data_IF_721859020331
#
_entry.id   IF_721859020331
#
_cell.length_a   1.000
_cell.length_b   1.000
_cell.length_c   1.000
_cell.angle_alpha   90.00
_cell.angle_beta   90.00
_cell.angle_gamma   90.00
#
_symmetry.space_group_name_H-M   'P 1'
#
loop_
_entity.id
_entity.type
_entity.pdbx_description
1 polymer ?
2 non-polymer ?
3 non-polymer ?
4 water ?
#
# COMPACT_ATOMS: atom_id res chain seq x y z
N UNK A 4 16.49 12.96 14.12
CA UNK A 4 15.95 11.61 14.01
C UNK A 4 16.73 10.77 13.00
N UNK A 5 16.35 9.50 12.89
CA UNK A 5 16.95 8.62 11.90
C UNK A 5 16.60 9.16 10.52
N UNK A 6 17.41 8.82 9.53
CA UNK A 6 17.13 9.25 8.17
C UNK A 6 15.71 8.84 7.73
N UNK A 7 15.05 9.75 7.04
CA UNK A 7 13.73 9.50 6.47
C UNK A 7 13.72 10.29 5.17
N UNK A 8 13.25 9.68 4.10
CA UNK A 8 13.10 10.42 2.85
C UNK A 8 11.96 11.43 2.97
N UNK A 9 11.88 12.30 1.98
CA UNK A 9 10.71 13.16 1.87
C UNK A 9 9.46 12.29 1.69
N UNK A 10 8.30 12.88 2.00
CA UNK A 10 7.07 12.17 1.73
C UNK A 10 6.89 12.13 0.22
N UNK A 11 6.48 10.99 -0.30
CA UNK A 11 6.16 10.84 -1.70
C UNK A 11 4.67 10.58 -1.81
N UNK A 12 4.10 10.99 -2.94
CA UNK A 12 2.67 10.79 -3.18
C UNK A 12 2.44 10.17 -4.54
N UNK A 13 1.68 9.08 -4.55
CA UNK A 13 1.37 8.36 -5.78
C UNK A 13 -0.12 8.15 -5.92
N UNK A 14 -0.61 8.28 -7.14
CA UNK A 14 -1.97 7.90 -7.46
C UNK A 14 -1.97 6.56 -8.20
N UNK A 15 -2.79 5.62 -7.71
CA UNK A 15 -2.88 4.28 -8.29
C UNK A 15 -4.30 4.07 -8.79
N UNK A 16 -4.44 3.69 -10.06
CA UNK A 16 -5.77 3.43 -10.63
C UNK A 16 -5.83 2.03 -11.22
N UNK A 17 -7.01 1.42 -11.19
CA UNK A 17 -7.17 0.11 -11.79
C UNK A 17 -8.62 -0.18 -12.10
N UNK A 18 -8.86 -0.92 -13.18
CA UNK A 18 -10.22 -1.30 -13.51
C UNK A 18 -10.74 -2.37 -12.56
N UNK A 19 -9.82 -3.11 -11.98
CA UNK A 19 -10.16 -4.27 -11.16
C UNK A 19 -9.07 -4.50 -10.12
N UNK A 20 -9.48 -4.97 -8.94
CA UNK A 20 -8.49 -5.29 -7.92
C UNK A 20 -9.00 -6.43 -7.05
N UNK A 21 -8.06 -7.13 -6.41
CA UNK A 21 -8.40 -8.24 -5.52
C UNK A 21 -7.44 -8.21 -4.34
N UNK A 22 -7.91 -7.72 -3.21
CA UNK A 22 -7.08 -7.60 -2.01
C UNK A 22 -7.58 -8.65 -1.03
N UNK A 23 -6.70 -9.55 -0.63
CA UNK A 23 -7.16 -10.71 0.12
C UNK A 23 -6.53 -10.85 1.49
N UNK A 24 -7.15 -11.71 2.28
CA UNK A 24 -6.59 -12.18 3.53
C UNK A 24 -5.82 -13.47 3.24
N UNK A 25 -4.49 -13.37 3.21
CA UNK A 25 -3.65 -14.53 2.88
C UNK A 25 -3.43 -15.43 4.08
N UNK A 26 -3.93 -15.03 5.25
CA UNK A 26 -3.81 -15.84 6.46
C UNK A 26 -5.16 -16.41 6.87
N UNK A 27 -6.03 -16.60 5.89
CA UNK A 27 -7.39 -17.03 6.16
C UNK A 27 -7.44 -18.48 6.63
N UNK A 34 -12.48 -13.65 -2.11
CA UNK A 34 -13.23 -12.39 -2.18
C UNK A 34 -12.46 -11.21 -1.60
N UNK A 35 -12.44 -10.12 -2.36
CA UNK A 35 -11.64 -8.96 -2.00
C UNK A 35 -12.16 -8.27 -0.73
N UNK A 36 -11.22 -7.84 0.12
CA UNK A 36 -11.49 -6.79 1.09
C UNK A 36 -11.99 -5.59 0.29
N UNK A 37 -12.64 -4.64 0.96
CA UNK A 37 -13.18 -3.47 0.28
C UNK A 37 -12.16 -2.39 -0.08
N UNK A 38 -10.98 -2.46 0.54
CA UNK A 38 -9.90 -1.49 0.36
C UNK A 38 -8.57 -2.24 0.45
N UNK A 39 -7.46 -1.62 0.02
CA UNK A 39 -6.17 -2.32 0.08
C UNK A 39 -5.73 -2.56 1.52
N UNK A 40 -5.03 -3.67 1.72
CA UNK A 40 -4.34 -3.91 2.97
C UNK A 40 -2.97 -3.23 2.93
N UNK A 41 -2.31 -3.13 4.09
CA UNK A 41 -0.95 -2.60 4.06
C UNK A 41 -0.09 -3.50 3.16
N UNK A 42 -0.27 -4.82 3.28
CA UNK A 42 0.49 -5.76 2.44
C UNK A 42 0.38 -5.40 0.96
N UNK A 43 -0.86 -5.17 0.50
CA UNK A 43 -1.08 -4.86 -0.91
C UNK A 43 -0.41 -3.57 -1.32
N UNK A 44 -0.54 -2.54 -0.48
CA UNK A 44 0.06 -1.24 -0.76
C UNK A 44 1.58 -1.35 -0.80
N UNK A 45 2.14 -2.11 0.14
CA UNK A 45 3.57 -2.37 0.17
C UNK A 45 4.02 -2.94 -1.16
N UNK A 46 3.23 -3.88 -1.70
CA UNK A 46 3.60 -4.56 -2.94
C UNK A 46 3.55 -3.57 -4.07
N UNK A 47 2.57 -2.68 -4.05
CA UNK A 47 2.47 -1.66 -5.09
C UNK A 47 3.64 -0.68 -5.07
N UNK A 48 3.94 -0.14 -3.89
CA UNK A 48 5.02 0.83 -3.76
C UNK A 48 6.37 0.19 -4.06
N UNK A 49 6.60 -1.02 -3.56
CA UNK A 49 7.84 -1.71 -3.87
C UNK A 49 7.98 -1.94 -5.37
N UNK A 50 6.84 -2.13 -6.05
CA UNK A 50 6.86 -2.29 -7.50
C UNK A 50 7.29 -1.03 -8.23
N UNK A 51 7.04 0.13 -7.63
CA UNK A 51 7.46 1.39 -8.20
C UNK A 51 8.99 1.46 -8.13
N UNK A 52 9.55 1.17 -6.96
CA UNK A 52 11.00 1.14 -6.78
C UNK A 52 11.34 0.56 -5.41
N UNK A 53 12.22 -0.43 -5.39
CA UNK A 53 12.72 -0.92 -4.12
C UNK A 53 14.13 -1.48 -4.28
N UNK A 54 14.94 -1.26 -3.26
CA UNK A 54 16.26 -1.89 -3.14
C UNK A 54 16.35 -2.25 -1.66
N UNK A 55 17.02 -3.37 -1.34
CA UNK A 55 17.06 -3.79 0.07
C UNK A 55 17.84 -2.80 0.96
N UNK A 56 18.51 -1.84 0.33
CA UNK A 56 19.20 -0.80 1.09
C UNK A 56 18.21 -0.05 1.97
N UNK A 57 16.99 0.11 1.45
CA UNK A 57 15.95 0.90 2.14
C UNK A 57 14.65 0.13 2.28
N UNK A 58 13.78 0.67 3.13
CA UNK A 58 12.48 0.10 3.39
C UNK A 58 11.42 1.15 3.12
N UNK A 59 10.49 0.83 2.22
CA UNK A 59 9.36 1.71 1.96
C UNK A 59 8.37 1.60 3.09
N UNK A 60 7.88 2.74 3.55
CA UNK A 60 6.98 2.81 4.69
C UNK A 60 5.73 3.55 4.24
N UNK A 61 4.63 2.81 4.12
CA UNK A 61 3.37 3.40 3.70
C UNK A 61 2.68 3.92 4.94
N UNK A 62 2.37 5.21 4.95
CA UNK A 62 1.75 5.79 6.14
C UNK A 62 0.24 6.08 6.03
N UNK A 63 -0.25 6.36 4.82
CA UNK A 63 -1.68 6.67 4.64
C UNK A 63 -2.13 6.38 3.22
N UNK A 64 -3.39 5.98 3.07
CA UNK A 64 -3.97 5.85 1.73
C UNK A 64 -5.32 6.55 1.72
N UNK A 65 -5.64 7.21 0.60
CA UNK A 65 -6.98 7.78 0.44
C UNK A 65 -7.72 6.97 -0.62
N UNK A 66 -8.93 6.54 -0.27
CA UNK A 66 -9.80 5.78 -1.16
C UNK A 66 -10.68 6.80 -1.87
N UNK A 67 -10.45 6.99 -3.16
CA UNK A 67 -11.11 8.09 -3.87
C UNK A 67 -12.52 7.75 -4.34
N UNK A 68 -12.68 6.54 -4.85
CA UNK A 68 -13.94 6.12 -5.45
C UNK A 68 -14.80 5.28 -4.54
N UNK A 69 -16.11 5.36 -4.75
CA UNK A 69 -17.08 4.49 -4.09
C UNK A 69 -16.62 3.05 -4.25
N UNK A 70 -16.64 2.30 -3.16
CA UNK A 70 -16.33 0.88 -3.17
C UNK A 70 -17.41 0.14 -3.94
N UNK A 71 -16.99 -0.58 -4.98
CA UNK A 71 -17.89 -1.38 -5.78
C UNK A 71 -17.20 -2.72 -5.99
N UNK A 72 -17.98 -3.79 -6.02
CA UNK A 72 -17.40 -5.09 -6.34
C UNK A 72 -18.20 -5.72 -7.46
N UNK A 73 -17.66 -6.77 -8.04
CA UNK A 73 -18.37 -7.51 -9.06
C UNK A 73 -17.95 -8.97 -8.96
N UNK A 74 -18.90 -9.86 -9.19
CA UNK A 74 -18.65 -11.29 -9.03
C UNK A 74 -18.16 -11.90 -10.32
N UNK A 75 -17.34 -12.95 -10.18
CA UNK A 75 -16.91 -13.75 -11.32
C UNK A 75 -16.68 -15.17 -10.83
N UNK A 76 -17.23 -16.15 -11.54
CA UNK A 76 -17.09 -17.53 -11.14
C UNK A 76 -18.30 -18.35 -11.56
N UNK A 77 -18.47 -19.50 -10.90
CA UNK A 77 -19.56 -20.41 -11.24
C UNK A 77 -20.43 -20.75 -10.02
N UNK A 78 -21.64 -21.22 -10.29
CA UNK A 78 -22.60 -21.56 -9.22
C UNK A 78 -23.49 -22.73 -9.64
N UNK A 79 -23.52 -23.78 -8.82
CA UNK A 79 -24.29 -24.97 -9.14
C UNK A 79 -25.67 -24.94 -8.49
N UNK A 90 -16.24 -18.75 -7.80
CA UNK A 90 -16.61 -17.50 -7.14
C UNK A 90 -15.40 -16.62 -6.85
N UNK A 91 -15.37 -15.43 -7.46
CA UNK A 91 -14.38 -14.42 -7.11
C UNK A 91 -15.02 -13.03 -7.16
N UNK A 92 -15.01 -12.34 -6.02
CA UNK A 92 -15.52 -10.98 -5.95
C UNK A 92 -14.37 -9.98 -6.05
N UNK A 93 -14.34 -9.21 -7.13
CA UNK A 93 -13.27 -8.24 -7.36
C UNK A 93 -13.76 -6.82 -7.04
N UNK A 94 -12.86 -5.95 -6.59
CA UNK A 94 -13.16 -4.53 -6.60
C UNK A 94 -13.15 -4.03 -8.04
N UNK A 95 -13.92 -2.98 -8.29
CA UNK A 95 -14.06 -2.42 -9.63
C UNK A 95 -13.81 -0.92 -9.59
N UNK A 96 -13.11 -0.42 -10.61
CA UNK A 96 -12.90 1.02 -10.81
C UNK A 96 -12.35 1.72 -9.56
N UNK A 97 -11.13 1.34 -9.19
CA UNK A 97 -10.50 1.84 -7.98
C UNK A 97 -9.49 2.95 -8.26
N UNK A 98 -9.36 3.85 -7.30
CA UNK A 98 -8.34 4.88 -7.30
C UNK A 98 -7.88 5.12 -5.88
N UNK A 99 -6.58 5.01 -5.66
CA UNK A 99 -6.00 5.23 -4.34
C UNK A 99 -4.93 6.28 -4.44
N UNK A 100 -4.86 7.15 -3.43
CA UNK A 100 -3.76 8.09 -3.29
C UNK A 100 -2.94 7.59 -2.11
N UNK A 101 -1.64 7.39 -2.32
CA UNK A 101 -0.80 6.81 -1.30
C UNK A 101 0.29 7.78 -0.86
N UNK A 102 0.44 7.90 0.45
CA UNK A 102 1.51 8.71 1.04
C UNK A 102 2.52 7.76 1.69
N UNK A 103 3.79 7.92 1.33
CA UNK A 103 4.81 7.00 1.80
C UNK A 103 6.17 7.68 1.82
N UNK A 104 7.12 7.03 2.47
CA UNK A 104 8.48 7.52 2.51
C UNK A 104 9.35 6.29 2.65
N UNK A 105 10.66 6.47 2.59
CA UNK A 105 11.55 5.36 2.88
C UNK A 105 12.56 5.70 3.98
N UNK A 106 13.07 4.65 4.60
CA UNK A 106 14.08 4.76 5.64
C UNK A 106 15.14 3.72 5.30
N UNK A 107 16.30 3.81 5.92
CA UNK A 107 17.33 2.80 5.69
C UNK A 107 16.93 1.50 6.38
N UNK A 108 17.24 0.38 5.73
CA UNK A 108 16.87 -0.92 6.24
C UNK A 108 17.84 -1.37 7.33
N UNK A 109 17.41 -1.30 8.59
CA UNK A 109 18.27 -1.65 9.70
C UNK A 109 18.78 -3.09 9.61
N UNK A 110 18.02 -3.93 8.92
CA UNK A 110 18.38 -5.34 8.76
C UNK A 110 19.42 -5.58 7.67
N UNK A 111 19.73 -4.55 6.90
CA UNK A 111 20.80 -4.65 5.91
C UNK A 111 21.93 -3.64 6.14
N UNK A 112 22.61 -3.75 7.26
CA UNK A 112 23.75 -2.87 7.51
C UNK A 112 24.91 -3.18 6.56
N UNK A 113 24.89 -4.36 5.94
CA UNK A 113 25.92 -4.69 4.96
C UNK A 113 25.81 -3.83 3.70
N UNK A 114 24.69 -3.13 3.56
CA UNK A 114 24.45 -2.22 2.43
C UNK A 114 24.61 -0.75 2.83
N UNK A 115 25.31 -0.53 3.94
CA UNK A 115 25.43 0.83 4.49
C UNK A 115 26.09 1.79 3.48
N UNK A 116 26.98 1.24 2.64
CA UNK A 116 27.67 2.04 1.63
C UNK A 116 26.73 2.58 0.55
N UNK A 117 25.53 2.02 0.45
CA UNK A 117 24.55 2.47 -0.54
C UNK A 117 23.50 3.42 0.04
N UNK A 118 23.69 3.83 1.29
CA UNK A 118 22.73 4.74 1.93
C UNK A 118 23.00 6.16 1.49
N UNK A 119 22.61 6.45 0.27
CA UNK A 119 22.87 7.72 -0.40
C UNK A 119 21.54 8.40 -0.65
N UNK A 120 21.13 9.30 0.26
CA UNK A 120 19.79 9.92 0.20
C UNK A 120 19.47 10.54 -1.15
N UNK A 121 20.34 11.41 -1.65
CA UNK A 121 20.10 12.08 -2.94
C UNK A 121 19.86 11.08 -4.07
N UNK A 122 20.69 10.04 -4.13
CA UNK A 122 20.56 9.00 -5.16
C UNK A 122 19.20 8.32 -5.15
N UNK A 123 18.79 7.83 -3.98
CA UNK A 123 17.56 7.06 -3.90
C UNK A 123 16.31 7.93 -4.01
N UNK A 124 16.34 9.13 -3.46
CA UNK A 124 15.19 10.02 -3.56
C UNK A 124 14.95 10.42 -5.02
N UNK A 125 16.04 10.65 -5.76
CA UNK A 125 15.94 11.01 -7.17
C UNK A 125 15.34 9.86 -7.97
N UNK A 126 15.84 8.66 -7.74
CA UNK A 126 15.33 7.49 -8.42
C UNK A 126 13.86 7.22 -8.08
N UNK A 127 13.49 7.40 -6.81
CA UNK A 127 12.09 7.20 -6.41
C UNK A 127 11.20 8.17 -7.14
N UNK A 128 11.59 9.44 -7.12
CA UNK A 128 10.82 10.48 -7.78
C UNK A 128 10.64 10.14 -9.25
N UNK A 129 11.73 9.80 -9.92
CA UNK A 129 11.70 9.42 -11.33
C UNK A 129 10.83 8.19 -11.54
N UNK A 130 10.92 7.23 -10.62
CA UNK A 130 10.17 5.98 -10.74
C UNK A 130 8.67 6.15 -10.63
N UNK A 131 8.20 6.96 -9.67
CA UNK A 131 6.78 7.24 -9.58
C UNK A 131 6.34 7.98 -10.84
N UNK A 132 7.14 8.95 -11.27
CA UNK A 132 6.79 9.77 -12.42
C UNK A 132 6.57 8.96 -13.69
N UNK A 133 7.39 7.92 -13.90
CA UNK A 133 7.29 7.14 -15.13
C UNK A 133 6.32 5.97 -15.02
N UNK A 134 5.67 5.85 -13.86
CA UNK A 134 4.66 4.83 -13.69
C UNK A 134 5.20 3.56 -13.05
N UNK A 135 6.42 3.62 -12.53
CA UNK A 135 7.00 2.49 -11.84
C UNK A 135 8.02 1.73 -12.65
N UNK A 136 9.03 1.20 -11.96
CA UNK A 136 10.08 0.44 -12.61
C UNK A 136 9.63 -0.95 -13.05
N UNK A 137 8.61 -1.47 -12.39
CA UNK A 137 8.04 -2.78 -12.72
C UNK A 137 6.56 -2.64 -13.02
N UNK A 138 5.97 -3.65 -13.63
CA UNK A 138 4.52 -3.70 -13.74
C UNK A 138 3.92 -3.71 -12.36
N UNK A 139 2.82 -2.97 -12.21
CA UNK A 139 2.12 -2.86 -10.94
C UNK A 139 0.86 -3.71 -10.99
N UNK A 140 0.70 -4.60 -10.01
CA UNK A 140 -0.46 -5.48 -9.97
C UNK A 140 -1.35 -5.18 -8.77
N UNK A 141 -2.65 -5.37 -8.96
CA UNK A 141 -3.60 -5.13 -7.89
C UNK A 141 -4.27 -6.42 -7.46
N UNK A 142 -3.49 -7.48 -7.29
CA UNK A 142 -4.00 -8.69 -6.66
C UNK A 142 -4.03 -9.96 -7.47
N UNK A 143 -4.00 -9.83 -8.80
CA UNK A 143 -3.80 -10.98 -9.68
C UNK A 143 -2.93 -10.54 -10.85
N UNK A 144 -2.45 -11.50 -11.62
CA UNK A 144 -1.57 -11.18 -12.74
C UNK A 144 -2.35 -10.51 -13.88
N UNK A 145 -3.67 -10.43 -13.72
CA UNK A 145 -4.52 -9.81 -14.73
C UNK A 145 -5.06 -8.45 -14.27
N UNK A 146 -4.84 -8.12 -13.01
CA UNK A 146 -5.28 -6.84 -12.47
C UNK A 146 -4.14 -5.82 -12.51
N UNK A 147 -3.95 -5.15 -13.65
CA UNK A 147 -2.87 -4.18 -13.74
C UNK A 147 -3.27 -2.86 -13.11
N UNK A 148 -2.30 -2.19 -12.50
CA UNK A 148 -2.51 -0.88 -11.94
C UNK A 148 -1.73 0.16 -12.72
N UNK A 149 -2.21 1.40 -12.68
CA UNK A 149 -1.55 2.50 -13.34
C UNK A 149 -1.14 3.49 -12.26
N UNK A 150 0.15 3.80 -12.21
CA UNK A 150 0.70 4.69 -11.20
C UNK A 150 1.12 6.00 -11.83
N UNK A 151 0.77 7.12 -11.20
CA UNK A 151 1.36 8.40 -11.57
C UNK A 151 1.65 9.24 -10.33
N UNK A 152 2.53 10.23 -10.47
CA UNK A 152 2.90 11.04 -9.32
C UNK A 152 1.91 12.18 -9.13
N UNK A 153 1.56 12.44 -7.87
CA UNK A 153 0.78 13.62 -7.53
C UNK A 153 1.55 14.46 -6.52
N UNK A 154 1.17 15.72 -6.41
CA UNK A 154 1.78 16.63 -5.46
C UNK A 154 1.11 16.48 -4.10
N UNK A 155 1.77 16.99 -3.05
CA UNK A 155 1.16 16.98 -1.73
C UNK A 155 -0.17 17.75 -1.77
N UNK A 156 -0.18 18.84 -2.52
CA UNK A 156 -1.37 19.68 -2.68
C UNK A 156 -2.50 18.84 -3.28
N UNK A 157 -2.17 18.07 -4.31
CA UNK A 157 -3.16 17.18 -4.92
C UNK A 157 -3.60 16.07 -3.95
N UNK A 158 -2.65 15.44 -3.28
CA UNK A 158 -3.00 14.43 -2.30
C UNK A 158 -4.02 14.97 -1.29
N UNK A 159 -3.86 16.23 -0.90
CA UNK A 159 -4.72 16.86 0.10
C UNK A 159 -6.07 17.35 -0.46
N UNK A 160 -6.14 17.61 -1.77
CA UNK A 160 -7.34 18.25 -2.33
C UNK A 160 -8.23 17.39 -3.23
N UNK A 161 -7.69 16.33 -3.82
CA UNK A 161 -8.50 15.45 -4.65
C UNK A 161 -9.67 14.91 -3.84
N UNK A 162 -10.91 15.14 -4.32
CA UNK A 162 -12.09 14.78 -3.53
C UNK A 162 -12.30 13.29 -3.43
N UNK A 163 -12.59 12.80 -2.23
CA UNK A 163 -12.99 11.41 -2.03
C UNK A 163 -14.51 11.26 -1.85
N UNK A 164 -15.05 10.22 -2.45
CA UNK A 164 -16.45 9.84 -2.27
C UNK A 164 -16.79 9.65 -0.79
N UNK A 165 -15.78 9.33 0.02
CA UNK A 165 -16.00 9.06 1.45
C UNK A 165 -15.70 10.24 2.36
N UNK A 166 -15.40 11.39 1.77
CA UNK A 166 -15.25 12.60 2.57
C UNK A 166 -16.59 12.87 3.25
N UNK A 167 -16.57 13.16 4.55
CA UNK A 167 -17.78 13.48 5.28
C UNK A 167 -18.19 12.41 6.28
N UNK A 168 -17.71 11.19 6.06
CA UNK A 168 -18.03 10.09 6.97
C UNK A 168 -16.80 9.35 7.47
N UNK A 169 -16.96 8.71 8.62
CA UNK A 169 -15.93 7.83 9.15
C UNK A 169 -16.53 6.43 9.28
N UNK A 170 -15.82 5.44 8.75
CA UNK A 170 -16.36 4.10 8.57
C UNK A 170 -15.45 3.05 9.16
N UNK A 171 -16.02 2.16 9.97
CA UNK A 171 -15.27 0.99 10.46
C UNK A 171 -15.26 -0.08 9.38
N UNK A 172 -14.08 -0.39 8.86
CA UNK A 172 -13.97 -1.41 7.81
C UNK A 172 -13.68 -2.80 8.38
N UNK A 173 -13.63 -2.89 9.71
CA UNK A 173 -13.45 -4.15 10.38
C UNK A 173 -12.00 -4.57 10.45
N UNK A 174 -11.75 -5.74 11.02
CA UNK A 174 -10.41 -6.28 11.12
C UNK A 174 -9.88 -6.68 9.74
N UNK A 175 -8.66 -6.25 9.41
CA UNK A 175 -8.06 -6.58 8.13
C UNK A 175 -6.64 -7.07 8.32
N UNK A 176 -6.22 -8.00 7.47
CA UNK A 176 -4.82 -8.39 7.42
C UNK A 176 -3.92 -7.16 7.24
N UNK A 177 -2.84 -7.12 8.01
CA UNK A 177 -1.85 -6.05 7.94
C UNK A 177 -0.61 -6.53 7.18
N UNK A 178 0.06 -7.55 7.72
CA UNK A 178 1.31 -8.03 7.12
C UNK A 178 1.82 -9.26 7.85
N UNK A 179 2.79 -9.94 7.26
CA UNK A 179 3.44 -11.08 7.89
C UNK A 179 4.66 -10.60 8.65
N UNK A 180 5.05 -11.34 9.69
CA UNK A 180 6.27 -11.04 10.43
C UNK A 180 7.51 -11.08 9.52
N UNK A 181 8.48 -10.21 9.79
CA UNK A 181 9.71 -10.16 8.99
C UNK A 181 10.81 -9.40 9.74
N UNK A 182 12.05 -9.93 9.73
CA UNK A 182 12.46 -11.22 9.19
C UNK A 182 12.88 -12.17 10.32
N UNK A 186 15.05 -20.51 12.44
CA UNK A 186 13.81 -20.15 11.76
C UNK A 186 12.61 -20.36 12.66
N UNK A 187 11.49 -19.73 12.33
CA UNK A 187 10.31 -19.73 13.19
C UNK A 187 9.04 -19.74 12.34
N UNK A 188 7.89 -20.13 12.93
CA UNK A 188 6.63 -20.17 12.17
C UNK A 188 6.19 -18.78 11.70
N UNK A 189 5.58 -18.72 10.52
CA UNK A 189 5.14 -17.45 9.94
C UNK A 189 4.02 -16.84 10.80
N UNK A 190 4.20 -15.60 11.24
CA UNK A 190 3.17 -14.89 12.02
C UNK A 190 2.46 -13.88 11.15
N UNK A 191 1.15 -13.76 11.35
CA UNK A 191 0.36 -12.78 10.62
C UNK A 191 -0.16 -11.73 11.60
N UNK A 192 -0.19 -10.50 11.13
CA UNK A 192 -0.69 -9.39 11.92
C UNK A 192 -1.98 -8.86 11.29
N UNK A 193 -2.94 -8.50 12.14
CA UNK A 193 -4.20 -7.93 11.65
C UNK A 193 -4.51 -6.68 12.45
N UNK A 194 -5.30 -5.78 11.84
CA UNK A 194 -5.54 -4.48 12.45
C UNK A 194 -6.98 -4.05 12.28
N UNK A 195 -7.52 -3.40 13.32
CA UNK A 195 -8.78 -2.67 13.19
C UNK A 195 -8.53 -1.62 12.12
N UNK A 196 -9.48 -1.48 11.20
CA UNK A 196 -9.28 -0.57 10.07
C UNK A 196 -10.40 0.47 10.03
N UNK A 197 -10.03 1.74 10.20
CA UNK A 197 -11.02 2.83 10.19
C UNK A 197 -10.68 3.78 9.03
N UNK A 198 -11.69 4.11 8.23
CA UNK A 198 -11.49 5.02 7.12
C UNK A 198 -12.21 6.33 7.49
N UNK A 199 -11.41 7.38 7.68
CA UNK A 199 -11.90 8.66 8.14
C UNK A 199 -11.82 9.67 6.98
N UNK A 200 -12.99 10.07 6.50
CA UNK A 200 -13.10 10.95 5.34
C UNK A 200 -12.33 10.40 4.14
N UNK A 201 -12.37 9.09 3.99
CA UNK A 201 -11.72 8.39 2.90
C UNK A 201 -10.27 7.99 3.15
N UNK A 202 -9.71 8.43 4.28
CA UNK A 202 -8.30 8.18 4.57
C UNK A 202 -8.10 7.06 5.58
N UNK A 203 -7.16 6.16 5.28
CA UNK A 203 -6.80 5.09 6.20
C UNK A 203 -5.32 5.24 6.54
N UNK A 204 -5.02 5.30 7.84
CA UNK A 204 -3.65 5.34 8.31
C UNK A 204 -3.22 3.93 8.67
N UNK A 205 -1.93 3.66 8.56
CA UNK A 205 -1.42 2.34 8.86
C UNK A 205 -0.46 2.38 10.03
N UNK A 206 -0.78 1.61 11.06
CA UNK A 206 0.02 1.57 12.28
C UNK A 206 1.17 0.60 12.10
N UNK A 207 2.22 0.75 12.92
CA UNK A 207 3.34 -0.19 12.88
C UNK A 207 2.86 -1.58 13.20
N UNK A 208 3.56 -2.58 12.68
CA UNK A 208 3.22 -3.96 12.92
C UNK A 208 3.10 -4.27 14.41
N UNK A 209 3.97 -3.64 15.20
CA UNK A 209 4.01 -3.86 16.65
C UNK A 209 2.79 -3.34 17.40
N UNK A 210 1.94 -2.55 16.73
CA UNK A 210 0.76 -2.00 17.39
C UNK A 210 -0.51 -2.77 17.04
N UNK A 211 -0.39 -3.75 16.14
CA UNK A 211 -1.52 -4.56 15.72
C UNK A 211 -2.05 -5.43 16.87
N UNK A 212 -3.36 -5.35 17.11
CA UNK A 212 -3.97 -6.02 18.27
C UNK A 212 -4.12 -7.51 18.09
N UNK A 213 -4.12 -7.94 16.83
CA UNK A 213 -4.41 -9.33 16.51
C UNK A 213 -3.19 -9.96 15.82
N UNK A 214 -2.71 -11.05 16.40
CA UNK A 214 -1.58 -11.79 15.84
C UNK A 214 -1.90 -13.28 15.83
N UNK A 215 -1.59 -13.94 14.71
CA UNK A 215 -1.81 -15.37 14.60
C UNK A 215 -0.57 -16.04 14.05
N UNK A 216 -0.32 -17.28 14.49
CA UNK A 216 0.83 -18.03 14.03
C UNK A 216 0.41 -19.31 13.29
X LIG B 1 6.46 -1.92 10.41
X LIG B 1 7.08 -2.29 11.67
X LIG B 1 5.00 -1.98 10.54
X LIG B 1 6.86 -0.56 10.05
X LIG B 1 6.90 -2.84 9.36
X LIG C 1 13.86 -7.69 -7.35
X LIG C 1 14.05 -7.61 -5.91
X LIG C 1 14.59 -6.60 -8.01
X LIG C 1 14.38 -8.96 -7.84
X LIG C 1 12.45 -7.58 -7.67
X LIG D 1 16.86 5.53 -13.21
X LIG D 1 17.19 4.30 -12.49
X LIG D 1 15.61 6.07 -12.68
X LIG D 1 17.93 6.51 -13.03
X LIG D 1 16.69 5.22 -14.63
X LIG E 1 -19.19 0.50 2.89
X LIG E 1 -18.32 0.21 4.03
X LIG E 1 -20.55 0.04 3.18
X LIG E 1 -19.21 1.94 2.64
X LIG E 1 -18.69 -0.19 1.70
X LIG F 1 19.47 6.38 9.79
X LIG G 1 -5.60 -3.38 15.92
#
# INVERSE_FOLDING_TARGET
GHXNLYRSRNFYARIRGDRALFTNPATKGGSERSSYSVPTRQALQGIIDGIYHKPTFTNVITEVKVVNQIQTELHGVRALLHDYSADLSYVSYLSDVEYLVKFHFIWNENREDLIQDRLPKKHEAIMERSIRKGGRRDIFLGTRECFGLVDEISQEEYETIPSYYNGVTIDLGIMFHSFAYPTSKDTPLKSYFTKTVMENGAIKFKPQSECEIVNTLSSYAFKSLGQLKSVDDEYVDDEYEEYEAXEKGEGGS
SO4 S O1 O2 O3 O4
SO4 S O1 O2 O3 O4
SO4 S O1 O2 O3 O4
SO4 S O1 O2 O3 O4
CL CL
CL CL
#
